data_IF_897852570046
#
_entry.id   IF_897852570046
#
_cell.length_a   1.000
_cell.length_b   1.000
_cell.length_c   1.000
_cell.angle_alpha   90.00
_cell.angle_beta   90.00
_cell.angle_gamma   90.00
#
_symmetry.space_group_name_H-M   'P 1'
#
loop_
_entity.id
_entity.type
_entity.pdbx_description
1 polymer ?
#
# COMPACT_ATOMS: atom_id res chain seq x y z
N UNK A 1 24.78 -9.75 0.47
CA UNK A 1 24.32 -10.31 -0.54
C UNK A 1 22.77 -9.42 -0.83
N UNK A 2 22.78 -9.11 -2.27
CA UNK A 2 21.51 -8.76 -3.02
C UNK A 2 20.20 -9.49 -2.96
N UNK A 3 19.68 -9.13 -2.46
CA UNK A 3 18.23 -10.36 -2.80
C UNK A 3 17.35 -10.49 -4.01
N UNK A 4 17.26 -11.30 -4.54
CA UNK A 4 17.03 -11.90 -5.97
C UNK A 4 15.19 -10.92 -6.10
N UNK A 5 15.24 -10.67 -7.48
CA UNK A 5 13.51 -10.24 -8.08
C UNK A 5 12.65 -10.98 -7.27
N UNK A 6 12.79 -12.19 -7.04
CA UNK A 6 11.62 -13.34 -6.81
C UNK A 6 11.39 -13.17 -5.00
N UNK A 7 12.80 -12.89 -4.36
CA UNK A 7 12.42 -12.91 -2.96
C UNK A 7 11.78 -11.50 -2.59
N UNK A 8 12.26 -10.05 -3.18
CA UNK A 8 11.68 -9.20 -3.35
C UNK A 8 10.09 -9.21 -3.08
N UNK A 9 9.75 -9.88 -4.77
CA UNK A 9 8.46 -10.33 -4.64
C UNK A 9 7.80 -11.08 -3.37
N UNK A 10 8.00 -12.18 -2.73
CA UNK A 10 7.89 -12.32 -1.87
C UNK A 10 7.60 -12.00 -1.00
N UNK A 11 8.68 -11.03 -0.51
CA UNK A 11 8.45 -10.14 0.97
C UNK A 11 7.46 -9.03 0.48
N UNK A 12 7.62 -8.15 -0.59
CA UNK A 12 6.34 -7.40 -0.79
C UNK A 12 4.66 -8.25 -0.48
N UNK A 13 4.02 -9.43 -1.43
CA UNK A 13 3.27 -10.37 -1.10
C UNK A 13 2.93 -10.52 0.08
N UNK A 14 3.98 -10.92 1.07
CA UNK A 14 3.76 -10.87 2.83
C UNK A 14 3.01 -10.27 3.36
N UNK A 15 3.89 -8.85 3.16
CA UNK A 15 3.39 -7.42 3.49
C UNK A 15 1.94 -7.13 2.56
N UNK A 16 1.76 -7.03 1.76
CA UNK A 16 0.63 -6.91 0.75
C UNK A 16 -0.88 -8.05 2.29
N UNK A 17 -0.28 -8.96 2.16
CA UNK A 17 -1.04 -10.20 3.02
C UNK A 17 -1.31 -9.61 4.49
N UNK A 18 -0.26 -8.81 5.31
CA UNK A 18 -0.35 -8.65 6.27
C UNK A 18 -1.04 -6.98 6.68
N UNK A 19 -1.29 -6.52 5.43
CA UNK A 19 -2.27 -5.18 5.48
C UNK A 19 -4.18 -5.51 5.77
N UNK A 20 -4.06 -6.38 5.89
CA UNK A 20 -5.64 -7.60 5.49
C UNK A 20 -5.84 -7.71 7.08
N UNK A 21 -4.70 -7.83 8.06
CA UNK A 21 -5.14 -8.06 9.98
C UNK A 21 -4.93 -7.25 10.25
N UNK A 22 -5.18 -7.44 11.95
CA UNK A 22 -5.15 -6.21 12.94
C UNK A 22 -3.62 -5.65 13.01
N UNK A 23 -3.56 -4.46 14.11
CA UNK A 23 -2.18 -4.18 14.26
C UNK A 23 -1.23 -5.16 14.65
N UNK A 24 -2.03 -5.65 15.78
CA UNK A 24 -1.08 -6.66 16.43
C UNK A 24 -0.51 -7.91 15.93
N UNK A 25 -1.75 -8.59 14.92
CA UNK A 25 -1.05 -9.97 13.83
C UNK A 25 -0.25 -9.36 13.02
N UNK A 26 -0.47 -8.29 12.61
CA UNK A 26 0.33 -7.16 11.82
C UNK A 26 1.95 -7.39 11.93
N UNK A 27 2.01 -6.42 13.79
CA UNK A 27 3.34 -6.47 14.25
C UNK A 27 3.81 -7.14 14.69
N UNK A 28 3.44 -8.72 14.97
CA UNK A 28 4.27 -9.78 15.36
C UNK A 28 4.40 -10.27 14.09
N UNK A 29 4.06 -10.62 12.47
CA UNK A 29 4.59 -11.21 12.31
C UNK A 29 5.32 -10.51 11.17
N UNK A 30 5.31 -8.68 11.23
CA UNK A 30 6.32 -8.00 10.70
C UNK A 30 7.99 -8.45 10.69
N UNK A 31 7.99 -8.71 12.22
CA UNK A 31 9.33 -8.65 12.76
C UNK A 31 10.09 -9.81 12.47
N UNK A 32 9.31 -10.96 11.89
CA UNK A 32 10.45 -12.03 10.59
C UNK A 32 10.31 -11.33 9.47
N UNK A 33 10.27 -10.71 8.88
CA UNK A 33 10.43 -9.89 7.69
C UNK A 33 11.24 -8.37 8.07
N UNK A 34 11.85 -8.42 8.93
CA UNK A 34 13.00 -7.14 9.45
C UNK A 34 12.48 -5.78 10.03
N UNK A 35 10.97 -6.07 9.98
CA UNK A 35 10.78 -4.46 10.69
C UNK A 35 10.58 -4.44 11.68
N UNK A 36 10.25 -3.54 12.46
CA UNK A 36 10.44 -3.55 13.87
C UNK A 36 8.65 -3.01 14.31
N UNK A 37 8.33 -2.26 13.74
CA UNK A 37 7.06 -1.70 13.74
C UNK A 37 6.42 -1.78 12.56
N UNK A 38 4.94 -1.82 13.00
CA UNK A 38 3.54 -1.88 12.18
C UNK A 38 2.60 -0.89 12.77
N UNK A 39 2.08 -0.01 11.64
CA UNK A 39 1.03 0.78 11.95
C UNK A 39 -0.30 0.68 11.27
N UNK A 40 -1.21 0.46 11.75
CA UNK A 40 -2.51 0.42 11.62
C UNK A 40 -3.11 2.39 11.02
N UNK A 41 -3.92 2.33 9.88
CA UNK A 41 -4.27 3.55 9.19
C UNK A 41 -6.07 2.71 8.77
N UNK A 42 -6.85 3.57 9.32
CA UNK A 42 -7.99 2.99 8.86
C UNK A 42 -8.95 4.64 8.92
N UNK A 43 -9.42 4.65 7.46
CA UNK A 43 -10.38 5.36 7.20
C UNK A 43 -12.20 5.20 6.36
N UNK A 44 -12.91 4.88 7.12
CA UNK A 44 -14.13 4.31 6.59
C UNK A 44 -13.85 2.97 6.29
N UNK A 45 -13.96 3.01 4.87
CA UNK A 45 -13.78 1.53 3.73
C UNK A 45 -12.18 1.43 3.58
N UNK A 46 -10.84 2.67 3.66
CA UNK A 46 -10.29 3.03 3.18
C UNK A 46 -8.98 2.49 4.22
N UNK A 47 -8.07 1.23 4.29
CA UNK A 47 -7.51 0.72 5.40
C UNK A 47 -5.70 0.60 4.72
N UNK A 48 -4.60 1.28 5.31
CA UNK A 48 -3.50 0.52 5.06
C UNK A 48 -2.27 0.48 6.28
N UNK A 49 -1.81 -0.49 6.22
CA UNK A 49 -0.46 -0.83 7.08
C UNK A 49 0.81 -0.44 6.86
N UNK A 50 1.56 0.39 7.70
CA UNK A 50 2.74 1.38 7.18
C UNK A 50 4.13 0.42 7.82
N UNK A 51 4.64 0.13 7.41
CA UNK A 51 5.47 -1.05 8.20
C UNK A 51 7.28 -0.49 8.26
N UNK A 52 7.69 -0.29 9.24
CA UNK A 52 9.14 0.43 9.56
C UNK A 52 10.30 -0.50 10.25
N UNK A 53 11.58 -0.32 9.48
CA UNK A 53 13.07 -0.83 10.29
C UNK A 53 13.58 0.56 9.82
N UNK A 54 15.02 0.51 10.31
CA UNK A 54 15.99 1.05 10.44
C UNK A 54 15.72 2.08 8.90
N UNK A 55 16.26 1.30 7.90
CA UNK A 55 16.50 1.68 6.63
C UNK A 55 14.78 1.86 5.78
N UNK A 56 14.23 1.49 6.20
CA UNK A 56 12.98 1.52 5.30
C UNK A 56 11.46 1.55 5.93
N UNK A 57 10.16 2.20 5.04
CA UNK A 57 9.33 2.18 5.37
C UNK A 57 8.48 1.75 3.93
N UNK A 58 7.33 1.22 4.46
CA UNK A 58 6.77 0.56 3.36
C UNK A 58 5.36 0.92 3.72
N UNK A 59 4.69 0.93 2.63
CA UNK A 59 3.32 1.73 2.63
C UNK A 59 2.38 0.26 2.10
N UNK A 60 1.91 -0.94 2.83
CA UNK A 60 0.90 -1.83 1.90
C UNK A 60 -0.48 -1.09 2.23
N UNK A 61 -1.11 -1.33 1.21
CA UNK A 61 -2.82 -0.39 1.05
C UNK A 61 -3.54 -1.99 0.74
N UNK A 62 -4.63 -1.95 1.81
CA UNK A 62 -5.63 -3.08 1.82
C UNK A 62 -6.61 -3.00 0.55
N UNK A 63 -5.96 -4.02 -0.21
CA UNK A 63 -7.60 -4.23 -1.02
C UNK A 63 -8.71 -5.07 -0.49
N UNK A 64 -9.57 -5.14 -1.18
CA UNK A 64 -11.31 -5.73 -0.92
C UNK A 64 -11.29 -7.07 -1.02
N UNK A 65 -11.89 -7.34 0.57
CA UNK A 65 -12.28 -8.56 0.89
C UNK A 65 -12.50 -9.65 -0.04
N UNK A 66 -12.18 -10.53 -0.14
CA UNK A 66 -12.49 -12.18 -0.98
C UNK A 66 -13.71 -11.97 -1.61
N UNK A 67 -14.59 -12.27 -0.64
CA UNK A 67 -15.98 -12.35 -0.66
C UNK A 67 -16.84 -10.93 -1.30
N UNK A 68 -15.89 -9.55 -1.55
CA UNK A 68 -16.43 -8.73 -2.37
C UNK A 68 -15.84 -8.18 -3.94
N UNK A 69 -14.60 -9.27 -4.39
CA UNK A 69 -14.05 -9.25 -5.43
C UNK A 69 -14.61 -8.86 -6.40
N UNK A 70 -15.51 -9.88 -6.70
CA UNK A 70 -16.09 -9.90 -8.41
C UNK A 70 -17.33 -8.77 -8.58
N UNK A 71 -17.68 -8.10 -7.25
CA UNK A 71 -18.55 -6.31 -7.23
C UNK A 71 -17.80 -5.78 -7.88
N UNK A 72 -16.11 -5.26 -7.31
CA UNK A 72 -15.19 -4.58 -7.30
C UNK A 72 -15.04 -4.75 -8.88
N UNK A 73 -14.48 -6.05 -9.23
CA UNK A 73 -13.96 -6.30 -10.36
C UNK A 73 -15.10 -5.96 -11.68
N UNK A 74 -16.30 -6.22 -11.85
CA UNK A 74 -17.42 -5.92 -12.52
C UNK A 74 -17.69 -3.81 -12.37
N UNK A 75 -17.23 -3.37 -11.33
CA UNK A 75 -17.05 -1.91 -11.62
C UNK A 75 -16.02 -1.40 -11.87
N UNK A 76 -14.93 -1.72 -12.10
CA UNK A 76 -13.77 -1.63 -12.43
C UNK A 76 -13.58 -0.68 -13.66
N UNK A 77 -14.49 -1.09 -14.51
CA UNK A 77 -14.82 -0.72 -15.89
C UNK A 77 -15.58 0.25 -16.49
N UNK A 78 -16.19 0.46 -15.18
CA UNK A 78 -17.76 1.86 -15.45
C UNK A 78 -16.99 3.21 -15.35
N UNK A 79 -16.28 3.28 -14.63
CA UNK A 79 -15.87 4.85 -13.87
C UNK A 79 -14.45 4.99 -13.84
N UNK A 80 -13.51 6.07 -14.94
CA UNK A 80 -12.07 6.59 -15.25
C UNK A 80 -12.54 8.34 -14.37
N UNK A 81 -11.24 8.23 -13.67
CA UNK A 81 -11.55 9.75 -13.51
C UNK A 81 -9.98 9.96 -14.24
N UNK A 82 -9.65 11.49 -14.12
CA UNK A 82 -8.27 12.10 -14.64
C UNK A 82 -7.47 12.49 -13.38
N UNK A 83 -6.62 11.89 -13.03
CA UNK A 83 -5.71 12.18 -11.90
C UNK A 83 -4.71 13.49 -12.39
N UNK A 84 -4.65 14.11 -11.76
CA UNK A 84 -2.92 15.36 -12.33
C UNK A 84 -1.66 14.29 -12.19
N UNK A 85 -1.82 13.75 -11.60
CA UNK A 85 -0.37 12.48 -11.35
C UNK A 85 -0.13 10.92 -11.78
N UNK A 86 -1.62 10.24 -12.34
CA UNK A 86 -1.78 9.20 -12.53
C UNK A 86 -2.18 9.18 -14.02
N UNK A 87 -2.87 10.20 -14.79
CA UNK A 87 -3.32 10.23 -15.57
C UNK A 87 -5.34 9.54 -15.47
N UNK A 88 -5.30 9.00 -16.50
CA UNK A 88 -6.73 8.02 -16.08
C UNK A 88 -6.67 6.81 -15.14
N UNK A 89 -7.34 7.18 -14.20
CA UNK A 89 -7.83 5.89 -12.84
C UNK A 89 -8.79 6.36 -12.64
N UNK A 90 -9.36 4.83 -11.63
CA UNK A 90 -10.46 4.69 -11.47
C UNK A 90 -10.84 5.56 -10.40
N UNK A 91 -12.21 5.90 -10.21
CA UNK A 91 -12.31 6.99 -9.13
C UNK A 91 -12.73 6.19 -7.54
N UNK A 92 -13.41 5.15 -7.78
CA UNK A 92 -12.88 4.85 -6.27
C UNK A 92 -11.91 4.63 -5.82
N UNK A 93 -10.61 4.12 -6.71
CA UNK A 93 -8.93 3.70 -5.99
C UNK A 93 -8.82 5.05 -5.54
N UNK A 94 -8.87 6.56 -6.48
CA UNK A 94 -8.67 7.48 -6.30
C UNK A 94 -8.97 7.97 -4.74
N UNK A 95 -10.45 7.58 -4.39
CA UNK A 95 -11.26 8.39 -3.29
C UNK A 95 -11.26 7.29 -2.31
N UNK A 96 -10.46 6.27 -2.21
CA UNK A 96 -10.09 4.96 -1.21
C UNK A 96 -8.35 5.72 -0.49
N UNK A 97 -7.83 6.09 -1.81
CA UNK A 97 -6.30 6.98 -1.37
C UNK A 97 -6.68 8.25 -0.42
N UNK A 98 -7.52 8.87 -0.88
CA UNK A 98 -7.72 10.15 -0.25
C UNK A 98 -7.98 10.27 1.12
N UNK A 99 -8.64 9.11 1.10
CA UNK A 99 -9.47 9.20 2.68
C UNK A 99 -8.08 8.81 3.50
N UNK A 100 -7.00 8.05 3.67
CA UNK A 100 -5.70 7.84 4.09
C UNK A 100 -4.68 8.78 4.10
N UNK A 101 -4.89 9.75 3.23
CA UNK A 101 -3.67 10.56 2.51
C UNK A 101 -2.87 11.48 3.40
N UNK A 102 -3.08 12.01 4.01
CA UNK A 102 -3.13 12.80 5.05
C UNK A 102 -2.07 12.45 5.92
N UNK A 103 -2.77 11.30 6.45
CA UNK A 103 -1.84 9.94 7.48
C UNK A 103 -0.50 9.28 6.93
N UNK A 104 -0.82 9.16 5.99
CA UNK A 104 0.39 8.05 5.21
C UNK A 104 1.37 9.22 4.97
N UNK A 105 1.04 10.33 4.17
CA UNK A 105 2.27 11.36 3.71
C UNK A 105 2.61 12.03 5.46
N UNK A 106 2.12 11.83 6.67
CA UNK A 106 2.45 12.20 7.42
C UNK A 106 3.76 11.58 8.25
N UNK A 107 2.91 10.06 8.08
CA UNK A 107 4.07 8.98 8.93
C UNK A 107 4.89 8.75 7.51
N UNK A 108 4.88 9.19 6.13
CA UNK A 108 6.18 9.23 5.22
C UNK A 108 7.14 10.50 5.49
N UNK A 109 6.50 11.91 5.79
CA UNK A 109 7.35 13.00 6.21
C UNK A 109 8.18 12.80 7.65
N UNK A 110 7.83 11.86 8.35
CA UNK A 110 8.33 11.60 9.94
C UNK A 110 9.94 10.76 9.74
N UNK A 111 10.01 9.91 8.34
CA UNK A 111 10.76 9.67 8.24
C UNK A 111 11.47 9.80 6.73
N UNK A 112 12.21 10.96 6.79
CA UNK A 112 12.57 11.57 5.33
C UNK A 112 13.80 10.65 4.90
N UNK A 113 14.70 10.13 5.69
CA UNK A 113 15.68 9.21 5.14
C UNK A 113 15.62 7.92 5.17
N UNK A 114 14.25 7.05 4.89
CA UNK A 114 14.27 5.86 5.21
C UNK A 114 13.60 5.78 3.34
N UNK A 115 14.19 4.80 2.65
CA UNK A 115 13.71 4.57 1.41
C UNK A 115 12.28 4.01 1.40
N UNK A 116 11.42 4.64 0.78
CA UNK A 116 10.18 4.25 0.77
C UNK A 116 9.58 3.28 -0.30
N UNK A 117 8.77 2.10 0.29
CA UNK A 117 8.57 1.10 -0.58
C UNK A 117 6.78 1.30 -0.50
N UNK A 118 6.28 0.75 -1.83
CA UNK A 118 5.01 1.09 -2.20
C UNK A 118 4.26 -0.18 -2.29
N UNK A 119 3.14 -1.11 -1.51
CA UNK A 119 2.79 -2.30 -2.08
C UNK A 119 1.44 -2.28 -1.71
N UNK A 120 0.78 -3.54 -2.55
CA UNK A 120 -1.11 -3.36 -2.52
C UNK A 120 -1.54 -5.23 -2.68
N UNK A 121 -2.60 -5.71 -2.81
CA UNK A 121 -3.19 -6.68 -3.66
C UNK A 121 -4.88 -6.10 -3.81
N UNK A 122 -5.11 -6.71 -5.01
CA UNK A 122 -6.11 -6.28 -5.74
C UNK A 122 -6.30 -4.31 -5.56
N UNK A 123 -7.54 -4.49 -5.20
CA UNK A 123 -7.79 -3.18 -5.16
C UNK A 123 -6.70 -2.08 -4.18
N UNK A 124 -6.29 -2.94 -3.38
CA UNK A 124 -4.59 -2.41 -2.52
C UNK A 124 -3.64 -2.18 -3.50
N UNK A 125 -3.67 -2.55 -4.75
CA UNK A 125 -2.43 -2.64 -5.96
C UNK A 125 -2.67 -1.05 -6.78
N UNK A 126 -4.14 -0.88 -7.00
CA UNK A 126 -4.86 -0.11 -7.28
C UNK A 126 -4.67 1.23 -6.74
N UNK A 127 -4.74 1.60 -5.32
CA UNK A 127 -4.65 2.12 -4.78
C UNK A 127 -2.43 2.73 -4.23
N UNK A 128 -1.82 1.16 -4.40
CA UNK A 128 -0.41 1.79 -4.72
C UNK A 128 -0.01 2.46 -5.77
N UNK A 129 -0.40 2.08 -6.86
CA UNK A 129 -0.06 2.76 -8.11
C UNK A 129 -0.66 4.03 -8.44
N UNK A 130 -1.41 4.38 -7.61
CA UNK A 130 -1.94 6.15 -7.37
C UNK A 130 -0.71 6.57 -6.66
N UNK A 131 -0.70 6.17 -5.39
CA UNK A 131 0.18 6.77 -4.10
C UNK A 131 1.52 6.98 -5.27
N UNK A 132 2.12 6.01 -5.35
CA UNK A 132 3.34 5.93 -6.15
C UNK A 132 3.44 7.76 -7.07
N UNK A 133 2.43 7.35 -8.31
CA UNK A 133 2.40 8.50 -9.13
C UNK A 133 2.30 10.34 -8.64
N UNK A 134 2.12 9.79 -7.20
CA UNK A 134 1.14 11.11 -6.33
C UNK A 134 2.82 11.76 -5.84
N UNK A 135 3.72 10.83 -5.16
CA UNK A 135 5.02 10.30 -4.50
C UNK A 135 6.12 10.23 -5.01
N UNK A 136 5.97 9.88 -6.19
CA UNK A 136 7.19 9.98 -7.60
C UNK A 136 8.26 10.12 -7.16
N UNK A 137 9.14 11.12 -7.04
CA UNK A 137 11.06 10.40 -6.69
C UNK A 137 10.98 10.35 -5.61
N UNK A 138 9.82 10.52 -4.36
CA UNK A 138 10.33 9.49 -3.21
C UNK A 138 10.18 8.22 -2.92
N UNK A 139 9.70 7.30 -4.02
CA UNK A 139 9.25 6.19 -4.26
C UNK A 139 10.40 5.12 -5.09
N UNK A 140 10.73 4.35 -3.52
CA UNK A 140 12.08 3.76 -4.29
C UNK A 140 11.45 2.55 -5.70
N UNK A 141 10.28 1.88 -5.15
CA UNK A 141 9.54 0.86 -5.79
C UNK A 141 8.61 0.24 -5.51
N UNK A 142 7.30 0.12 -6.03
CA UNK A 142 6.00 -0.38 -6.28
C UNK A 142 5.91 -2.03 -6.23
N UNK A 143 5.22 -2.55 -5.63
CA UNK A 143 4.87 -4.12 -5.49
C UNK A 143 2.93 -4.28 -5.65
N UNK A 144 2.84 -4.59 -6.97
CA UNK A 144 1.52 -4.97 -7.53
C UNK A 144 0.94 -6.38 -7.02
N UNK A 145 -0.30 -7.20 -7.03
CA UNK A 145 -0.61 -8.44 -6.82
C UNK A 145 -2.11 -8.42 -6.74
#
# INVERSE_FOLDING_TARGET
>A
MQSTTRELAIHYAKLSSYAYMDADSASSLCRQLGYSKAKLISNGSAQCMIFTNEQDIVVAFRGTEPTQLKDVLADVKAWKHRSKHAGWVHDGFYDEVKKVWDEVVACINAEPTKKLYICGHSLGGGMSMIAAARLQDRVEAVYTY
#
